data_IF_721436058653
#
_entry.id   IF_721436058653
#
_cell.length_a   1.000
_cell.length_b   1.000
_cell.length_c   1.000
_cell.angle_alpha   90.00
_cell.angle_beta   90.00
_cell.angle_gamma   90.00
#
_symmetry.space_group_name_H-M   'P 1'
#
loop_
_entity.id
_entity.type
_entity.pdbx_description
1 polymer ?
#
# COMPACT_ATOMS: atom_id res chain seq x y z
N UNK A 1 -22.32 -5.98 13.41
CA UNK A 1 -21.02 -6.90 12.74
C UNK A 1 -20.77 -6.65 11.02
N UNK A 2 -21.71 -6.84 10.19
CA UNK A 2 -21.49 -5.76 9.12
C UNK A 2 -19.94 -5.40 8.71
N UNK A 3 -19.99 -3.79 9.24
CA UNK A 3 -18.98 -3.56 9.54
C UNK A 3 -17.52 -3.44 9.97
N UNK A 4 -18.02 -4.55 11.01
CA UNK A 4 -16.72 -5.32 11.68
C UNK A 4 -15.82 -6.32 10.58
N UNK A 5 -16.98 -7.18 9.59
CA UNK A 5 -16.66 -7.62 8.42
C UNK A 5 -15.44 -7.02 7.78
N UNK A 6 -16.62 -5.89 7.05
CA UNK A 6 -15.86 -4.93 5.74
C UNK A 6 -14.44 -4.45 6.52
N UNK A 7 -14.43 -3.75 7.81
CA UNK A 7 -12.88 -3.81 8.22
C UNK A 7 -12.37 -4.70 8.43
N UNK A 8 -12.52 -5.59 8.77
CA UNK A 8 -11.43 -6.71 8.70
C UNK A 8 -11.12 -7.20 7.24
N UNK A 9 -11.75 -6.91 6.13
CA UNK A 9 -11.82 -7.48 4.61
C UNK A 9 -10.50 -6.57 4.13
N UNK A 10 -11.17 -4.87 4.30
CA UNK A 10 -10.48 -4.01 3.81
C UNK A 10 -8.62 -4.03 4.62
N UNK A 11 -8.56 -4.55 5.90
CA UNK A 11 -7.29 -4.76 6.89
C UNK A 11 -6.43 -5.97 6.23
N UNK A 12 -7.27 -6.78 5.72
CA UNK A 12 -6.62 -7.93 5.29
C UNK A 12 -6.03 -7.24 3.57
N UNK A 13 -6.59 -6.91 2.79
CA UNK A 13 -6.40 -6.35 1.27
C UNK A 13 -5.17 -5.35 1.87
N UNK A 14 -4.69 -4.34 2.94
CA UNK A 14 -4.41 -3.52 2.93
C UNK A 14 -3.18 -4.37 3.47
N UNK A 15 -2.88 -5.96 3.94
CA UNK A 15 -1.82 -6.64 4.13
C UNK A 15 -1.79 -6.98 3.35
N UNK A 16 -2.58 -7.54 2.40
CA UNK A 16 -1.71 -8.47 0.91
C UNK A 16 -1.57 -7.67 -0.09
N UNK A 17 -2.04 -6.78 -0.61
CA UNK A 17 -1.83 -5.91 -1.55
C UNK A 17 -0.52 -5.28 -1.12
N UNK A 18 0.10 -5.02 -0.14
CA UNK A 18 1.81 -4.33 -0.55
C UNK A 18 2.60 -5.92 -0.14
N UNK A 19 2.13 -6.68 0.50
CA UNK A 19 2.81 -7.98 0.52
C UNK A 19 3.07 -8.80 -1.03
N UNK A 20 2.20 -9.09 -1.74
CA UNK A 20 2.47 -9.16 -3.28
C UNK A 20 3.29 -8.02 -3.76
N UNK A 21 2.85 -6.89 -3.30
CA UNK A 21 4.15 -5.64 -4.67
C UNK A 21 5.07 -5.78 -3.98
N UNK A 22 6.03 -6.25 -2.52
CA UNK A 22 6.73 -6.19 -2.15
C UNK A 22 7.39 -7.40 -2.69
N UNK A 23 6.60 -8.49 -2.68
CA UNK A 23 7.42 -9.78 -3.66
C UNK A 23 7.36 -9.64 -5.12
N UNK A 24 6.63 -9.10 -5.67
CA UNK A 24 7.13 -8.32 -6.99
C UNK A 24 7.99 -7.37 -7.23
N UNK A 25 7.99 -6.75 -6.32
CA UNK A 25 9.30 -5.51 -6.87
C UNK A 25 10.58 -6.77 -6.79
N UNK A 26 11.20 -7.44 -5.63
CA UNK A 26 11.83 -8.03 -5.02
C UNK A 26 12.50 -9.51 -6.24
N UNK A 27 11.55 -9.79 -7.05
CA UNK A 27 12.01 -11.38 -7.41
C UNK A 27 11.23 -10.64 -9.46
N UNK A 28 10.64 -9.33 -9.39
CA UNK A 28 9.69 -9.15 -10.59
C UNK A 28 9.97 -7.57 -11.05
N UNK A 29 11.39 -6.99 -10.36
CA UNK A 29 11.72 -5.33 -10.49
C UNK A 29 10.77 -4.69 -11.22
N UNK A 30 11.43 -4.99 -12.45
CA UNK A 30 11.16 -4.85 -14.27
C UNK A 30 9.57 -4.69 -15.01
N UNK A 31 8.87 -5.79 -14.16
CA UNK A 31 7.74 -6.45 -14.05
C UNK A 31 6.97 -6.10 -13.17
N UNK A 32 7.25 -5.39 -12.39
CA UNK A 32 6.50 -4.58 -11.09
C UNK A 32 6.43 -3.38 -11.47
N UNK A 33 7.48 -2.32 -11.90
CA UNK A 33 8.08 -1.12 -12.17
C UNK A 33 6.85 -0.80 -13.60
N UNK A 34 7.21 -1.40 -14.48
CA UNK A 34 6.51 -1.08 -15.56
C UNK A 34 4.39 -1.02 -15.41
N UNK A 35 3.82 -1.38 -14.50
CA UNK A 35 2.51 -0.94 -13.71
C UNK A 35 2.55 0.18 -13.00
N UNK A 36 3.71 0.77 -12.68
CA UNK A 36 4.18 1.84 -11.54
C UNK A 36 3.61 3.49 -11.96
N UNK A 37 3.89 3.48 -13.21
CA UNK A 37 3.16 4.50 -14.32
C UNK A 37 4.47 5.65 -14.14
N UNK A 38 5.93 5.25 -14.17
CA UNK A 38 6.62 5.81 -14.21
C UNK A 38 7.73 5.22 -15.00
N UNK A 39 8.20 5.87 -16.10
CA UNK A 39 9.05 5.57 -17.18
C UNK A 39 9.88 6.98 -18.12
N UNK A 40 11.48 6.16 -17.85
CA UNK A 40 11.66 5.46 -18.05
C UNK A 40 11.79 4.11 -16.39
N UNK A 41 11.67 2.88 -15.75
CA UNK A 41 12.04 3.03 -14.68
C UNK A 41 13.41 2.63 -14.48
N UNK A 42 14.42 2.45 -13.09
CA UNK A 42 15.36 2.12 -13.01
C UNK A 42 15.88 0.97 -13.76
N UNK A 43 17.02 1.16 -14.50
CA UNK A 43 18.12 0.28 -15.49
C UNK A 43 19.63 -0.32 -14.16
N UNK A 44 19.93 -1.22 -14.73
CA UNK A 44 21.62 -1.55 -14.10
C UNK A 44 21.65 -1.08 -12.94
N UNK A 45 22.86 -0.59 -12.61
CA UNK A 45 22.96 -0.18 -11.05
C UNK A 45 21.89 0.35 -10.36
N UNK A 46 21.05 1.17 -10.69
CA UNK A 46 19.61 1.52 -10.66
C UNK A 46 18.55 0.80 -10.14
N UNK A 47 18.90 -0.58 -10.92
CA UNK A 47 17.71 -1.51 -10.08
C UNK A 47 17.82 -1.69 -9.15
N UNK A 48 18.87 -1.85 -7.79
CA UNK A 48 18.95 -1.84 -6.48
C UNK A 48 17.47 -1.28 -5.99
N UNK A 49 16.93 -0.26 -6.40
CA UNK A 49 15.81 0.85 -6.00
C UNK A 49 14.70 -0.40 -5.61
N UNK A 50 14.51 -1.45 -6.54
CA UNK A 50 13.45 -2.26 -6.60
C UNK A 50 13.59 -2.98 -5.41
N UNK A 51 14.60 -3.65 -4.83
CA UNK A 51 15.02 -3.74 -3.21
C UNK A 51 14.67 -3.08 -2.48
N UNK A 52 14.88 -1.92 -2.40
CA UNK A 52 14.25 -0.68 -1.29
C UNK A 52 13.04 -0.31 -1.43
N UNK A 53 12.34 -0.67 -2.83
CA UNK A 53 10.88 -0.70 -2.49
C UNK A 53 10.10 -2.13 -2.30
N UNK A 54 10.68 -2.88 -2.16
CA UNK A 54 10.33 -4.47 -2.42
C UNK A 54 9.84 -4.53 -0.41
N UNK A 55 11.42 -4.34 0.03
CA UNK A 55 11.56 -4.19 1.58
C UNK A 55 10.54 -3.66 2.16
N UNK A 56 10.65 -1.99 1.89
CA UNK A 56 9.35 -1.27 2.20
C UNK A 56 8.32 -1.72 2.16
N UNK A 57 7.60 -2.10 1.33
CA UNK A 57 5.77 -2.43 0.96
C UNK A 57 5.57 -3.94 1.86
N UNK A 58 7.00 -5.33 2.10
CA UNK A 58 6.88 -5.92 2.72
C UNK A 58 6.80 -5.87 4.11
N UNK A 59 7.39 -4.58 4.91
CA UNK A 59 7.91 -4.42 6.40
C UNK A 59 6.18 -3.40 6.44
N UNK A 60 5.84 -2.50 6.04
CA UNK A 60 4.36 -2.31 6.09
C UNK A 60 3.48 -3.35 6.27
N UNK A 61 3.48 -4.16 5.09
CA UNK A 61 2.56 -5.27 5.00
C UNK A 61 2.86 -6.34 6.13
N UNK A 62 3.86 -6.57 6.83
CA UNK A 62 4.21 -7.36 7.87
C UNK A 62 3.89 -6.88 9.08
N UNK A 63 4.00 -5.42 9.37
CA UNK A 63 3.43 -4.91 10.67
C UNK A 63 2.13 -4.74 10.65
N UNK A 64 1.34 -3.99 9.52
CA UNK A 64 -0.15 -4.41 9.55
C UNK A 64 -0.46 -5.76 9.53
N UNK A 65 -0.01 -6.58 9.46
CA UNK A 65 -0.21 -8.04 9.57
C UNK A 65 -0.04 -8.55 11.02
N UNK A 66 0.62 -8.44 11.44
CA UNK A 66 1.03 -8.71 13.08
C UNK A 66 -0.35 -7.92 14.02
N UNK A 67 -0.61 -6.69 13.53
CA UNK A 67 -1.36 -6.01 14.27
C UNK A 67 -2.84 -6.58 14.43
N UNK A 68 -3.10 -7.17 12.99
CA UNK A 68 -4.37 -7.36 12.77
C UNK A 68 -4.35 -8.98 13.25
N UNK A 69 -3.49 -9.85 13.21
CA UNK A 69 -3.23 -11.33 13.95
C UNK A 69 -3.43 -11.18 15.91
N UNK A 70 -2.71 -9.94 16.46
CA UNK A 70 -2.58 -9.47 17.77
C UNK A 70 -4.26 -8.77 17.96
N UNK A 71 -5.25 -8.39 16.91
CA UNK A 71 -6.03 -7.91 17.48
C UNK A 71 -6.57 -6.43 17.76
N UNK A 72 -4.60 -6.04 17.52
CA UNK A 72 -4.76 -4.19 17.66
C UNK A 72 -5.19 -3.42 16.93
N UNK A 73 -6.74 -3.63 16.94
CA UNK A 73 -7.51 -3.05 15.83
C UNK A 73 -7.73 -1.24 15.71
N UNK A 74 -7.89 -0.65 16.73
CA UNK A 74 -7.21 0.52 16.97
C UNK A 74 -5.90 1.40 16.28
N UNK A 75 -5.08 0.34 16.93
CA UNK A 75 -3.66 0.58 16.50
C UNK A 75 -3.14 0.39 14.88
N UNK A 76 -4.07 -0.69 14.21
CA UNK A 76 -3.88 -0.99 12.73
C UNK A 76 -4.61 0.18 12.35
N UNK A 77 -5.60 0.93 12.56
CA UNK A 77 -6.54 1.57 11.97
C UNK A 77 -4.92 3.03 11.54
N UNK A 78 -4.86 2.99 12.76
CA UNK A 78 -3.66 4.34 12.72
C UNK A 78 -2.41 4.06 11.68
N UNK A 79 -2.22 3.05 11.97
CA UNK A 79 -1.25 2.64 10.55
C UNK A 79 -1.46 2.56 9.54
N UNK A 80 -2.46 2.10 9.22
CA UNK A 80 -2.99 2.06 8.01
C UNK A 80 -3.38 3.74 7.33
N UNK A 81 -3.71 4.73 8.03
CA UNK A 81 -3.80 5.98 7.93
C UNK A 81 -2.35 6.88 7.57
N UNK A 82 -1.49 6.75 8.24
CA UNK A 82 -0.01 6.88 7.67
C UNK A 82 0.25 6.31 7.00
N UNK A 83 0.21 4.83 6.75
CA UNK A 83 0.93 4.11 5.65
C UNK A 83 -0.18 4.85 4.41
N UNK A 84 -1.26 5.31 4.39
CA UNK A 84 -1.90 6.24 3.08
C UNK A 84 -1.02 6.75 2.76
N UNK A 85 0.10 7.81 3.36
CA UNK A 85 1.29 8.60 2.33
C UNK A 85 1.89 8.11 1.77
N UNK A 86 2.35 6.62 1.38
CA UNK A 86 2.89 5.65 0.63
C UNK A 86 2.09 5.87 -0.83
N UNK A 87 0.55 5.59 -1.14
CA UNK A 87 0.27 6.22 -2.29
C UNK A 87 -0.07 7.47 -3.11
N UNK A 88 -0.30 8.03 -1.54
CA UNK A 88 -0.31 9.32 -2.05
C UNK A 88 1.06 10.19 -2.56
N UNK A 89 2.22 9.98 -2.11
CA UNK A 89 3.97 10.11 -2.68
C UNK A 89 3.53 9.28 -4.06
N UNK A 90 3.03 8.18 -3.88
CA UNK A 90 3.47 7.32 -5.24
C UNK A 90 2.67 7.37 -6.08
N UNK A 91 1.50 8.58 -6.17
CA UNK A 91 0.70 9.24 -6.85
C UNK A 91 1.18 10.43 -7.24
N UNK A 92 1.82 11.14 -6.58
CA UNK A 92 2.31 12.41 -6.62
C UNK A 92 3.53 12.29 -7.49
N UNK A 93 4.46 11.38 -7.40
CA UNK A 93 5.88 10.72 -7.72
C UNK A 93 5.22 10.43 -9.39
N UNK A 94 4.19 9.86 -9.64
CA UNK A 94 3.78 9.49 -10.90
C UNK A 94 3.28 10.59 -11.77
N UNK A 95 2.27 11.58 -11.11
CA UNK A 95 2.13 13.18 -11.64
C UNK A 95 3.41 13.85 -11.95
N UNK A 96 4.36 14.16 -11.40
CA UNK A 96 5.61 14.33 -11.39
C UNK A 96 6.92 14.14 -12.25
N UNK A 97 6.19 13.14 -12.45
CA UNK A 97 7.33 12.08 -13.65
C UNK A 97 7.01 11.55 -14.59
N UNK A 98 6.51 12.55 -15.47
CA UNK A 98 5.91 11.61 -16.74
C UNK A 98 4.67 10.98 -16.88
N UNK A 99 4.09 10.31 -15.59
CA UNK A 99 2.78 9.84 -15.34
C UNK A 99 1.67 10.38 -16.00
N UNK A 100 0.80 9.72 -16.30
CA UNK A 100 -0.50 9.96 -16.87
C UNK A 100 -1.22 11.02 -15.33
N UNK A 101 -2.01 11.92 -15.50
CA UNK A 101 -2.98 11.26 -14.80
C UNK A 101 -4.18 10.48 -14.03
N UNK A 102 -4.25 10.23 -15.41
CA UNK A 102 -5.28 8.63 -15.15
C UNK A 102 -4.74 8.04 -14.54
N UNK A 103 -3.10 7.51 -14.18
CA UNK A 103 -2.66 6.44 -13.76
C UNK A 103 -2.26 6.57 -12.14
N UNK A 104 -2.08 8.04 -12.38
CA UNK A 104 -1.81 8.58 -10.62
C UNK A 104 -3.29 8.30 -10.10
N UNK A 105 -4.33 8.44 -10.48
CA UNK A 105 -6.08 8.51 -9.91
C UNK A 105 -5.92 6.98 -9.90
N UNK A 106 -6.08 6.30 -10.97
CA UNK A 106 -6.55 4.86 -10.58
C UNK A 106 -5.91 3.54 -10.06
N UNK A 107 -4.83 3.95 -9.65
CA UNK A 107 -3.48 3.13 -9.09
C UNK A 107 -3.13 3.83 -7.74
N UNK A 108 -2.86 4.27 -7.75
CA UNK A 108 -2.64 5.04 -6.50
C UNK A 108 -3.40 5.71 -5.60
N UNK A 109 -4.02 6.76 -6.33
CA UNK A 109 -5.30 7.69 -4.98
C UNK A 109 -6.36 6.46 -4.87
N UNK A 110 -6.64 5.79 -5.91
CA UNK A 110 -7.61 5.02 -5.60
C UNK A 110 -7.26 3.46 -4.31
N UNK A 111 -6.14 3.02 -4.53
CA UNK A 111 -5.26 2.61 -3.13
C UNK A 111 -5.63 3.69 -1.76
N UNK A 112 -5.19 4.79 -1.39
CA UNK A 112 -4.94 5.75 -0.52
C UNK A 112 -6.27 5.68 -0.10
N UNK A 113 -7.16 6.09 -0.74
CA UNK A 113 -8.84 5.78 -0.72
C UNK A 113 -9.54 4.98 -0.16
N UNK A 114 -9.06 3.47 -0.54
CA UNK A 114 -9.55 2.69 0.00
C UNK A 114 -8.61 2.28 1.73
N UNK A 115 -7.52 2.46 1.47
CA UNK A 115 -6.75 2.53 3.08
C UNK A 115 -7.54 3.48 3.92
N UNK A 116 -8.01 4.69 3.21
CA UNK A 116 -8.45 5.67 3.93
C UNK A 116 -9.61 4.91 4.41
N UNK A 117 -10.26 4.71 4.18
CA UNK A 117 -12.03 3.90 4.40
C UNK A 117 -11.61 3.05 5.48
N UNK A 118 -10.68 1.85 5.12
CA UNK A 118 -10.01 1.14 5.64
C UNK A 118 -9.76 1.59 7.51
N UNK A 119 -8.84 2.58 7.28
CA UNK A 119 -7.98 3.22 8.31
C UNK A 119 -9.59 3.76 9.84
N UNK A 120 -9.87 4.53 8.86
CA UNK A 120 -10.98 5.18 9.76
C UNK A 120 -12.26 4.29 9.81
N UNK A 121 -12.73 3.14 9.35
CA UNK A 121 -13.30 2.22 10.00
C UNK A 121 -12.89 1.01 11.29
N UNK A 122 -11.80 0.96 11.21
CA UNK A 122 -11.11 0.55 12.38
C UNK A 122 -11.21 1.24 13.43
N UNK A 123 -10.82 2.43 13.25
CA UNK A 123 -10.27 3.30 13.67
C UNK A 123 -12.04 3.77 14.87
N UNK A 124 -12.60 3.59 14.27
CA UNK A 124 -14.11 3.75 14.66
C UNK A 124 -15.15 2.65 15.16
N UNK A 125 -14.29 1.84 14.97
CA UNK A 125 -15.24 0.63 15.74
C UNK A 125 -15.35 -0.36 16.84
N UNK A 126 -16.34 -0.12 17.70
CA UNK A 126 -16.59 0.16 18.91
C UNK A 126 -15.59 -1.16 19.72
N UNK A 127 -14.84 -0.73 20.52
CA UNK A 127 -14.28 -1.89 21.56
C UNK A 127 -15.30 -2.79 21.97
N UNK A 128 -15.33 -3.61 21.73
CA UNK A 128 -15.98 -5.22 22.84
C UNK A 128 -15.62 -5.08 24.12
#
# INVERSE_FOLDING_TARGET
MLRKHIGTAMAVLVVLAPFVFGLNFLFNGPGAASGFGITPWPQGDAEGYFIVKGVRDLTVALTALTLLLRGHRRTLGIVILIATLMPLGDAYAVFTHGGTLVQALTIHVSAAVLMLIGGVLLLTEKQA
#
